data_IF_936938676106
#
_entry.id   IF_936938676106
#
_cell.length_a   1.000
_cell.length_b   1.000
_cell.length_c   1.000
_cell.angle_alpha   90.00
_cell.angle_beta   90.00
_cell.angle_gamma   90.00
#
_symmetry.space_group_name_H-M   'P 1'
#
loop_
_entity.id
_entity.type
_entity.pdbx_description
1 polymer ?
#
# COMPACT_ATOMS: atom_id res chain seq x y z
N UNK A 1 -11.33 7.90 -8.75
CA UNK A 1 -9.69 7.89 -8.71
C UNK A 1 -8.71 6.40 -8.60
N UNK A 2 -7.67 6.77 -7.64
CA UNK A 2 -7.02 5.57 -7.75
C UNK A 2 -7.32 3.73 -7.96
N UNK A 3 -8.31 3.49 -6.95
CA UNK A 3 -8.58 2.55 -7.18
C UNK A 3 -9.91 2.23 -8.29
N UNK A 4 -10.08 3.14 -8.82
CA UNK A 4 -10.97 3.05 -10.04
C UNK A 4 -9.90 2.75 -11.48
N UNK A 5 -9.01 3.59 -11.50
CA UNK A 5 -7.81 3.65 -12.17
C UNK A 5 -7.07 2.00 -12.41
N UNK A 6 -7.18 1.61 -11.45
CA UNK A 6 -6.93 -0.07 -11.28
C UNK A 6 -7.60 -1.11 -11.58
N UNK A 7 -8.90 -0.74 -10.85
CA UNK A 7 -10.32 -1.45 -11.55
C UNK A 7 -10.50 -1.77 -13.31
N UNK A 8 -9.72 -0.64 -13.77
CA UNK A 8 -9.83 -0.71 -15.26
C UNK A 8 -8.56 -1.38 -16.23
N UNK A 9 -7.25 -1.04 -15.70
CA UNK A 9 -5.89 -1.73 -15.72
C UNK A 9 -5.96 -3.05 -15.11
N UNK A 10 -5.96 -3.74 -14.47
CA UNK A 10 -5.74 -4.95 -14.48
C UNK A 10 -7.17 -6.02 -13.79
N UNK A 11 -7.04 -7.34 -13.41
CA UNK A 11 -8.01 -8.10 -12.66
C UNK A 11 -8.27 -7.80 -11.64
N UNK A 12 -9.89 -8.12 -11.56
CA UNK A 12 -10.12 -7.43 -10.12
C UNK A 12 -9.89 -8.18 -8.63
N UNK A 13 -9.31 -9.05 -8.70
CA UNK A 13 -8.88 -9.99 -7.52
C UNK A 13 -7.02 -9.29 -7.04
N UNK A 14 -6.49 -8.52 -8.20
CA UNK A 14 -5.43 -7.50 -7.74
C UNK A 14 -5.76 -6.22 -7.56
N UNK A 15 -6.60 -5.99 -7.46
CA UNK A 15 -7.03 -4.43 -7.40
C UNK A 15 -7.39 -4.13 -5.64
N UNK A 16 -6.13 -3.03 -4.91
CA UNK A 16 -6.25 -3.07 -3.70
C UNK A 16 -7.58 -2.61 -3.59
N UNK A 17 -7.90 -3.13 -1.72
CA UNK A 17 -9.27 -2.64 -1.23
C UNK A 17 -9.20 -1.30 -0.49
N UNK A 18 -7.79 -0.75 -0.04
CA UNK A 18 -7.47 0.60 0.56
C UNK A 18 -6.47 0.94 0.09
N UNK A 19 -6.16 2.38 -0.27
CA UNK A 19 -5.42 3.05 -0.31
C UNK A 19 -4.96 4.01 0.46
N UNK A 20 -3.59 4.32 1.27
CA UNK A 20 -3.16 4.91 1.84
C UNK A 20 -2.14 5.91 1.76
N UNK A 21 -2.22 7.34 1.92
CA UNK A 21 -1.01 8.45 1.71
C UNK A 21 -0.47 8.54 2.94
N UNK A 22 0.62 7.99 3.05
CA UNK A 22 1.51 8.08 4.52
C UNK A 22 2.87 8.09 4.17
N UNK A 23 3.59 8.37 4.92
CA UNK A 23 4.68 8.49 4.99
C UNK A 23 5.63 7.06 5.24
N UNK A 24 6.71 6.83 4.44
CA UNK A 24 7.30 5.50 4.44
C UNK A 24 7.79 5.27 5.66
N UNK A 25 7.87 3.88 5.89
CA UNK A 25 9.06 3.73 7.22
C UNK A 25 10.42 3.10 6.68
N UNK A 26 11.29 3.96 6.85
CA UNK A 26 12.65 3.61 6.71
C UNK A 26 13.91 3.54 7.25
N UNK A 27 14.84 2.66 7.14
CA UNK A 27 15.90 2.42 7.89
C UNK A 27 16.80 3.91 7.87
N UNK A 28 17.86 3.36 8.48
CA UNK A 28 18.54 5.10 8.36
C UNK A 28 19.77 5.05 7.36
N UNK A 29 19.41 3.71 6.74
CA UNK A 29 20.02 3.64 4.91
C UNK A 29 19.08 3.52 4.08
N UNK A 30 17.28 4.30 4.05
CA UNK A 30 16.64 4.42 3.53
C UNK A 30 15.97 3.00 3.03
N UNK A 31 16.51 1.74 3.53
CA UNK A 31 15.66 0.39 3.47
C UNK A 31 14.58 0.85 3.64
N UNK A 32 13.28 0.70 3.12
CA UNK A 32 11.77 0.30 3.26
C UNK A 32 11.61 -0.76 4.54
N UNK A 33 10.90 -0.57 5.56
CA UNK A 33 10.22 -1.43 6.42
C UNK A 33 9.39 -2.02 6.09
N UNK A 34 9.46 -3.06 5.24
CA UNK A 34 8.09 -4.23 4.83
C UNK A 34 7.09 -4.22 5.90
N UNK A 35 8.01 -5.29 7.26
CA UNK A 35 6.73 -5.62 8.14
C UNK A 35 6.40 -4.40 9.06
N UNK A 36 6.84 -3.14 9.18
CA UNK A 36 6.09 -2.45 9.98
C UNK A 36 4.68 -1.91 8.91
N UNK A 37 5.32 -1.90 7.67
CA UNK A 37 3.79 -1.68 6.60
C UNK A 37 3.31 -2.67 6.87
N UNK A 38 3.43 -3.84 7.61
CA UNK A 38 2.02 -5.34 7.47
C UNK A 38 1.47 -4.97 8.79
N UNK A 39 2.14 -4.28 9.48
CA UNK A 39 1.52 -4.31 10.75
C UNK A 39 0.29 -2.63 10.98
N UNK A 40 0.88 -1.74 10.46
CA UNK A 40 0.32 -0.46 9.72
C UNK A 40 -1.24 -1.20 9.35
N UNK A 41 -0.88 -2.23 8.25
CA UNK A 41 -1.73 -2.40 7.15
C UNK A 41 -3.07 -3.55 8.07
N UNK A 42 -2.89 -4.01 9.33
CA UNK A 42 -3.55 -4.35 10.04
C UNK A 42 -4.63 -3.52 10.98
N UNK A 43 -4.42 -2.30 11.11
CA UNK A 43 -5.43 -1.49 11.52
C UNK A 43 -6.35 -0.35 10.70
N UNK A 44 -6.39 -0.84 9.73
CA UNK A 44 -7.13 -0.06 8.47
C UNK A 44 -7.67 -1.17 8.34
#
# INVERSE_FOLDING_TARGET
DIIEWCRNGMARYKVPKHVVFTELPKTSTGKIQKFKLRDMAKEV
#
